data_IF_458123943487
#
_entry.id   IF_458123943487
#
_cell.length_a   1.000
_cell.length_b   1.000
_cell.length_c   1.000
_cell.angle_alpha   90.00
_cell.angle_beta   90.00
_cell.angle_gamma   90.00
#
_symmetry.space_group_name_H-M   'P 1'
#
loop_
_entity.id
_entity.type
_entity.pdbx_description
1 polymer ?
#
# COMPACT_ATOMS: atom_id res chain seq x y z
N UNK A 1 2.60 15.24 -12.87
CA UNK A 1 1.74 13.92 -12.81
C UNK A 1 2.57 12.90 -13.06
N UNK A 2 2.90 12.11 -11.99
CA UNK A 2 3.60 10.86 -12.69
C UNK A 2 2.59 9.74 -13.27
N UNK A 3 2.67 9.56 -14.57
CA UNK A 3 2.37 8.65 -15.14
C UNK A 3 1.76 7.24 -14.30
N UNK A 4 0.96 6.89 -14.52
CA UNK A 4 0.11 5.86 -13.64
C UNK A 4 0.22 4.78 -14.58
N UNK A 5 0.93 3.86 -14.69
CA UNK A 5 1.60 2.42 -15.39
C UNK A 5 0.62 1.21 -14.59
N UNK A 6 0.48 0.12 -15.52
CA UNK A 6 0.24 -1.25 -15.20
C UNK A 6 1.82 -1.36 -14.61
N UNK A 7 1.51 -2.67 -13.95
CA UNK A 7 2.60 -3.24 -13.63
C UNK A 7 3.16 -4.51 -15.43
N UNK A 8 4.88 -4.29 -15.06
CA UNK A 8 5.05 -4.85 -16.71
C UNK A 8 4.76 -5.56 -17.00
N UNK A 9 4.52 -6.58 -16.41
CA UNK A 9 3.91 -8.32 -16.73
C UNK A 9 2.18 -7.99 -16.88
N UNK A 10 1.36 -6.82 -17.05
CA UNK A 10 0.42 -7.06 -16.89
C UNK A 10 -0.49 -7.49 -18.28
N UNK A 11 -0.45 -7.06 -19.23
CA UNK A 11 -0.36 -7.83 -20.65
C UNK A 11 -0.22 -9.22 -20.78
N UNK A 12 1.52 -9.98 -20.42
CA UNK A 12 1.18 -11.28 -20.42
C UNK A 12 0.64 -12.23 -19.48
N UNK A 13 -0.06 -11.17 -18.19
CA UNK A 13 -0.46 -12.05 -17.11
C UNK A 13 -1.92 -12.35 -18.05
N UNK A 14 -2.83 -11.48 -18.38
CA UNK A 14 -3.67 -11.04 -19.03
C UNK A 14 -3.93 -12.01 -20.18
N UNK A 15 -3.03 -12.05 -20.94
CA UNK A 15 -2.77 -13.26 -22.48
C UNK A 15 -2.89 -14.43 -21.91
N UNK A 16 -2.25 -14.94 -21.08
CA UNK A 16 -1.32 -16.13 -20.26
C UNK A 16 -2.77 -16.52 -19.79
N UNK A 17 -3.55 -15.71 -18.54
CA UNK A 17 -4.65 -16.36 -18.21
C UNK A 17 -6.55 -16.23 -19.11
N UNK A 18 -6.05 -15.94 -20.25
CA UNK A 18 -7.29 -15.96 -21.44
C UNK A 18 -6.89 -16.99 -21.79
N UNK A 19 -6.33 -17.57 -22.16
CA UNK A 19 -5.33 -18.83 -22.94
C UNK A 19 -5.80 -20.36 -22.03
N UNK A 20 -5.66 -20.31 -20.40
CA UNK A 20 -5.83 -20.81 -19.62
C UNK A 20 -7.34 -21.48 -19.21
N UNK A 21 -8.49 -20.12 -19.23
CA UNK A 21 -9.40 -20.27 -18.60
C UNK A 21 -10.13 -19.30 -19.51
N UNK A 22 -11.15 -20.17 -20.07
CA UNK A 22 -12.09 -19.29 -20.75
C UNK A 22 -13.15 -18.59 -20.29
N UNK A 23 -13.23 -19.13 -18.67
CA UNK A 23 -14.61 -17.94 -18.60
C UNK A 23 -13.74 -16.55 -17.90
N UNK A 24 -12.28 -17.21 -17.73
CA UNK A 24 -11.47 -15.34 -17.01
C UNK A 24 -11.46 -14.69 -18.28
N UNK A 25 -10.83 -15.58 -19.44
CA UNK A 25 -11.23 -14.70 -20.86
C UNK A 25 -12.32 -13.60 -20.80
N UNK A 26 -13.90 -14.21 -20.50
CA UNK A 26 -14.48 -13.43 -21.17
C UNK A 26 -14.42 -12.52 -20.24
N UNK A 27 -13.90 -12.05 -18.70
CA UNK A 27 -14.03 -11.16 -17.92
C UNK A 27 -13.49 -10.13 -18.60
N UNK A 28 -11.85 -10.82 -18.83
CA UNK A 28 -10.59 -9.79 -19.10
C UNK A 28 -11.37 -8.89 -19.93
N UNK A 29 -11.99 -9.50 -21.19
CA UNK A 29 -12.44 -8.52 -22.09
C UNK A 29 -13.55 -8.09 -22.26
N UNK A 30 -14.31 -8.05 -21.26
CA UNK A 30 -15.48 -7.05 -20.75
C UNK A 30 -14.77 -5.73 -19.89
N UNK A 31 -13.48 -5.73 -19.25
CA UNK A 31 -13.40 -4.99 -18.68
C UNK A 31 -11.50 -4.68 -18.93
N UNK A 32 -11.58 -3.11 -19.51
CA UNK A 32 -10.47 -2.38 -19.93
C UNK A 32 -9.21 -2.12 -18.47
N UNK A 33 -9.63 -2.25 -17.35
CA UNK A 33 -9.11 -2.08 -15.84
C UNK A 33 -7.51 -2.68 -16.11
N UNK A 34 -6.37 -1.63 -15.00
CA UNK A 34 -5.66 -2.48 -14.67
C UNK A 34 -5.03 -2.17 -13.50
N UNK A 35 -4.17 -2.56 -12.74
CA UNK A 35 -3.74 -2.20 -11.65
C UNK A 35 -2.28 -0.93 -11.66
N UNK A 36 -2.05 -0.02 -10.49
CA UNK A 36 -1.46 0.44 -10.91
C UNK A 36 -0.11 0.75 -10.38
N UNK A 37 0.95 1.11 -10.33
CA UNK A 37 1.91 0.43 -9.51
C UNK A 37 2.15 2.26 -8.93
N UNK A 38 2.96 2.17 -7.15
CA UNK A 38 3.12 3.46 -6.99
C UNK A 38 4.70 2.69 -6.96
N UNK A 39 5.85 3.79 -7.01
CA UNK A 39 7.26 3.85 -7.04
C UNK A 39 7.21 4.05 -5.17
N UNK A 40 6.52 4.06 -4.58
CA UNK A 40 6.74 5.02 -3.25
C UNK A 40 5.63 3.76 -2.18
N UNK A 41 6.51 2.81 -1.60
CA UNK A 41 6.14 1.81 -0.44
C UNK A 41 5.77 2.34 0.27
N UNK A 42 6.23 3.13 1.36
CA UNK A 42 6.06 3.98 2.27
C UNK A 42 4.37 3.89 2.17
N UNK A 43 4.38 5.03 1.28
CA UNK A 43 2.90 5.41 0.91
C UNK A 43 2.27 4.43 0.79
N UNK A 44 2.10 3.84 -0.26
CA UNK A 44 1.43 2.05 -0.01
C UNK A 44 1.32 1.69 1.14
N UNK A 45 2.09 1.76 2.05
CA UNK A 45 1.47 0.90 3.19
C UNK A 45 1.01 1.36 4.18
N UNK A 46 0.93 2.66 3.90
CA UNK A 46 0.23 3.49 5.17
C UNK A 46 -1.08 3.75 4.10
N UNK A 47 -1.44 3.46 3.18
CA UNK A 47 -2.71 3.56 2.30
C UNK A 47 -3.33 2.29 2.41
N UNK A 48 -2.61 0.90 2.83
CA UNK A 48 -3.21 -0.24 3.07
C UNK A 48 -3.63 -0.58 4.31
N UNK A 49 -2.89 0.05 5.40
CA UNK A 49 -3.26 0.01 6.88
C UNK A 49 -4.48 0.67 7.13
N UNK A 50 -4.28 2.07 6.59
CA UNK A 50 -5.62 2.42 7.00
C UNK A 50 -7.35 2.49 6.20
N UNK A 51 -7.18 1.63 5.32
CA UNK A 51 -7.99 1.18 4.38
C UNK A 51 -8.97 -0.12 4.68
N UNK A 52 -7.85 -1.13 5.60
CA UNK A 52 -8.00 -2.53 6.43
C UNK A 52 -9.37 -2.64 7.00
N UNK A 53 -10.03 -3.42 6.74
CA UNK A 53 -11.29 -3.64 7.38
C UNK A 53 -12.40 -2.55 6.73
N UNK A 54 -12.12 -1.77 6.46
CA UNK A 54 -13.60 -0.90 5.93
C UNK A 54 -14.12 -0.71 4.71
N UNK A 55 -14.87 -0.27 4.14
CA UNK A 55 -15.24 0.12 3.38
C UNK A 55 -14.39 0.89 2.28
N UNK A 56 -14.39 0.80 1.19
CA UNK A 56 -13.50 1.58 -0.22
C UNK A 56 -14.43 3.26 0.31
N UNK A 57 -15.23 3.37 0.17
CA UNK A 57 -15.93 4.99 0.48
C UNK A 57 -15.18 5.40 1.94
N UNK A 58 -15.10 4.53 2.95
CA UNK A 58 -15.03 4.84 4.21
C UNK A 58 -13.16 5.05 4.58
N UNK A 59 -12.26 4.12 3.47
CA UNK A 59 -11.40 4.09 3.69
C UNK A 59 -10.52 5.39 2.46
N UNK A 60 -11.59 6.08 1.74
CA UNK A 60 -10.85 7.22 0.70
C UNK A 60 -11.22 8.29 2.04
N UNK A 61 -12.31 8.40 2.44
CA UNK A 61 -12.16 9.31 3.43
C UNK A 61 -11.37 9.84 4.54
N UNK A 62 -11.24 8.29 5.19
CA UNK A 62 -9.70 8.25 6.27
C UNK A 62 -8.58 8.56 5.56
N UNK A 63 -8.47 8.31 4.03
CA UNK A 63 -7.04 8.96 3.47
C UNK A 63 -7.16 10.51 3.55
N UNK A 64 -8.09 10.48 2.66
CA UNK A 64 -8.37 12.12 2.57
C UNK A 64 -7.65 12.89 4.23
N UNK A 65 -8.53 13.07 4.68
CA UNK A 65 -8.32 13.42 6.54
C UNK A 65 -6.79 12.89 7.04
N UNK A 66 -6.50 12.04 6.56
CA UNK A 66 -4.35 11.98 6.50
C UNK A 66 -3.55 13.01 6.05
N UNK A 67 -4.20 12.73 4.91
CA UNK A 67 -3.22 13.60 3.69
C UNK A 67 -2.99 14.85 4.06
N UNK A 68 -4.25 15.47 4.60
CA UNK A 68 -4.70 17.34 5.23
C UNK A 68 -3.86 17.30 6.58
N UNK A 69 -3.72 16.07 7.46
CA UNK A 69 -3.33 16.52 8.82
C UNK A 69 -1.49 16.10 8.66
N UNK A 70 -1.11 15.12 7.77
CA UNK A 70 0.51 14.83 7.55
C UNK A 70 1.12 15.92 6.43
N UNK A 71 0.34 16.25 5.48
CA UNK A 71 0.80 17.13 4.58
C UNK A 71 1.76 16.53 3.21
N UNK A 72 2.79 15.93 3.84
CA UNK A 72 3.62 15.00 3.09
C UNK A 72 3.92 13.69 3.86
N UNK A 73 3.20 12.83 2.98
CA UNK A 73 3.29 11.07 3.62
C UNK A 73 5.22 10.72 3.63
N UNK A 74 6.04 10.91 4.67
CA UNK A 74 7.36 10.47 4.78
C UNK A 74 7.04 9.62 6.29
N UNK A 75 8.17 8.94 6.74
CA UNK A 75 8.21 7.65 8.08
C UNK A 75 8.59 9.46 8.95
N UNK A 76 9.11 10.43 8.59
CA UNK A 76 9.34 11.85 10.03
C UNK A 76 8.57 11.80 10.19
N UNK A 77 7.99 12.29 8.93
CA UNK A 77 6.36 13.22 9.23
C UNK A 77 5.55 12.68 10.17
N UNK A 78 5.27 10.67 9.70
CA UNK A 78 4.36 10.46 10.37
C UNK A 78 4.83 10.19 12.42
N UNK A 79 6.18 9.68 12.04
CA UNK A 79 6.81 10.04 13.87
C UNK A 79 6.36 11.45 14.52
N UNK A 80 7.08 12.55 13.91
CA UNK A 80 6.90 13.79 14.56
C UNK A 80 4.58 14.28 14.70
N UNK A 81 3.85 13.21 14.07
CA UNK A 81 2.36 13.54 13.96
C UNK A 81 2.30 13.33 15.61
N UNK A 82 1.04 14.18 16.04
CA UNK A 82 0.76 13.81 17.60
C UNK A 82 -0.07 12.68 17.44
N UNK A 83 -0.26 11.91 18.50
CA UNK A 83 -1.67 10.84 18.64
C UNK A 83 -2.72 11.82 18.35
N UNK A 84 -2.98 12.63 19.08
CA UNK A 84 -4.44 13.44 18.77
C UNK A 84 -4.60 13.68 17.50
N UNK A 85 -4.02 14.40 16.58
CA UNK A 85 -3.97 14.37 15.29
C UNK A 85 -4.46 13.19 14.41
N UNK A 86 -3.87 12.10 15.01
CA UNK A 86 -4.08 10.47 14.02
C UNK A 86 -5.19 10.34 14.71
N UNK A 87 -6.07 10.41 15.62
CA UNK A 87 -7.07 10.22 16.71
C UNK A 87 -8.26 10.96 15.73
N UNK A 88 -7.81 12.14 15.67
CA UNK A 88 -9.23 13.22 14.73
C UNK A 88 -9.07 12.97 13.09
N UNK A 89 -8.00 11.92 12.58
CA UNK A 89 -8.42 11.28 11.25
C UNK A 89 -9.21 9.84 11.72
N UNK A 90 -10.10 9.43 12.75
CA UNK A 90 -11.09 8.67 12.67
C UNK A 90 -10.06 7.10 12.93
N UNK A 91 -9.03 7.10 12.75
CA UNK A 91 -8.16 5.75 12.78
C UNK A 91 -7.97 4.95 14.18
N UNK A 92 -8.39 3.44 14.10
CA UNK A 92 -8.45 2.67 15.68
C UNK A 92 -7.01 3.16 16.44
N UNK A 93 -7.01 2.65 17.55
CA UNK A 93 -5.84 2.51 18.07
C UNK A 93 -4.86 2.12 17.62
N UNK A 94 -5.35 0.63 17.18
CA UNK A 94 -4.18 -0.62 16.16
C UNK A 94 -3.28 -0.03 15.14
N UNK A 95 -4.57 0.34 14.16
CA UNK A 95 -4.12 1.40 13.06
C UNK A 95 -2.87 2.12 13.32
N UNK A 96 -3.14 3.20 14.69
CA UNK A 96 -2.48 4.07 14.85
C UNK A 96 -1.05 3.46 15.29
N UNK A 97 -0.90 2.26 15.96
CA UNK A 97 0.20 1.75 16.51
C UNK A 97 1.34 1.23 15.01
N UNK A 98 0.54 0.40 14.42
CA UNK A 98 0.69 0.15 13.70
C UNK A 98 1.61 0.88 12.01
N UNK A 99 0.65 2.04 12.15
CA UNK A 99 1.70 3.49 11.38
C UNK A 99 2.91 3.98 11.94
N UNK A 100 2.42 3.97 13.45
CA UNK A 100 4.02 4.42 13.92
C UNK A 100 5.46 3.09 14.41
N UNK A 101 4.57 2.22 14.25
CA UNK A 101 5.68 0.95 14.05
C UNK A 101 6.65 1.12 12.91
N UNK A 102 5.56 0.80 11.65
CA UNK A 102 6.23 1.16 10.69
C UNK A 102 6.91 2.38 9.99
N UNK A 103 6.10 3.59 10.43
CA UNK A 103 7.43 4.80 10.37
C UNK A 103 8.75 4.35 10.85
N UNK A 104 8.96 3.91 11.88
CA UNK A 104 10.34 3.82 12.92
C UNK A 104 10.81 3.14 11.83
N UNK A 105 10.40 1.62 11.32
CA UNK A 105 11.25 0.51 11.07
C UNK A 105 11.74 1.69 9.34
N UNK A 106 10.39 2.14 9.04
CA UNK A 106 11.59 2.62 7.30
C UNK A 106 12.52 3.95 8.06
N UNK A 107 12.22 4.91 8.97
CA UNK A 107 13.09 5.60 9.49
C UNK A 107 15.01 5.35 9.86
N UNK A 108 14.81 4.08 10.55
CA UNK A 108 15.70 3.56 11.16
C UNK A 108 16.44 2.46 9.83
N UNK A 109 15.80 2.39 8.93
CA UNK A 109 16.44 1.18 7.77
C UNK A 109 16.14 -0.28 8.11
N UNK A 110 15.45 -0.24 9.19
CA UNK A 110 15.45 -1.76 9.44
C UNK A 110 14.45 -2.58 8.49
N UNK A 111 13.20 -1.53 7.63
CA UNK A 111 12.29 -2.47 6.44
C UNK A 111 13.17 -1.69 5.38
N UNK A 112 13.93 -2.22 4.66
CA UNK A 112 15.21 -1.59 3.57
C UNK A 112 14.38 -2.50 2.31
N UNK A 113 13.29 -1.73 1.54
CA UNK A 113 12.77 -2.05 0.19
C UNK A 113 13.50 -2.61 -1.04
N UNK A 114 14.55 -2.11 -0.88
CA UNK A 114 15.68 -2.77 -1.85
C UNK A 114 16.41 -3.87 -1.48
N UNK A 115 16.55 -4.37 0.10
CA UNK A 115 16.61 -5.16 0.32
C UNK A 115 15.69 -6.43 -0.08
N UNK A 116 14.39 -5.94 0.39
CA UNK A 116 13.26 -7.22 -0.10
C UNK A 116 13.43 -7.42 -1.26
N UNK A 117 13.59 -6.41 -2.34
CA UNK A 117 13.32 -7.19 -3.16
C UNK A 117 14.47 -7.79 -4.14
N UNK A 118 15.49 -8.20 -3.01
CA UNK A 118 16.60 -9.34 -3.46
C UNK A 118 16.48 -10.74 -2.45
N UNK A 119 15.68 -10.78 -1.49
CA UNK A 119 15.30 -11.76 -0.59
C UNK A 119 14.06 -12.52 -1.83
N UNK A 120 13.79 -14.18 -1.65
CA UNK A 120 13.15 -14.92 -1.65
C UNK A 120 11.96 -14.97 -1.53
N UNK A 121 10.44 -15.04 -1.44
CA UNK A 121 9.45 -15.28 -0.80
C UNK A 121 9.34 -15.60 0.53
N UNK A 122 10.07 -16.15 0.92
CA UNK A 122 9.89 -17.00 2.11
C UNK A 122 10.62 -16.12 3.46
N UNK A 123 11.94 -15.39 2.66
CA UNK A 123 12.85 -14.90 3.72
C UNK A 123 12.81 -13.55 3.62
N UNK A 124 11.78 -13.41 2.92
CA UNK A 124 10.88 -11.79 2.57
C UNK A 124 9.83 -11.64 3.68
N UNK A 125 8.78 -12.78 3.71
CA UNK A 125 8.02 -13.16 5.16
C UNK A 125 8.56 -13.33 6.25
N UNK A 126 9.83 -14.15 6.84
CA UNK A 126 10.63 -13.93 7.47
C UNK A 126 10.99 -12.82 8.17
N UNK A 127 11.55 -12.03 7.07
CA UNK A 127 11.90 -10.59 7.85
C UNK A 127 10.76 -9.58 8.01
N UNK A 128 9.52 -9.81 7.66
CA UNK A 128 8.04 -8.64 7.78
C UNK A 128 7.43 -9.29 9.06
N UNK A 129 7.53 -10.65 9.48
CA UNK A 129 6.67 -10.79 10.59
C UNK A 129 7.47 -10.90 12.40
N UNK A 130 8.65 -10.69 11.74
CA UNK A 130 9.35 -10.56 13.17
C UNK A 130 9.09 -9.66 14.20
#
# INVERSE_FOLDING_TARGET
MKKIKPPHYWHEAKKFLSKKDKKLAKIINQYDGHLVTRNDPFYSLCRSIIGQQISVKAADSAWLKFEKVIKKITPINLIKLSRAKLVSVGLSRQKILYLRIMAKEFFHKRLDVKNLQKMSDEDAIKHLVR
#
